data_IF_231696677348
#
_entry.id   IF_231696677348
#
_cell.length_a   1.000
_cell.length_b   1.000
_cell.length_c   1.000
_cell.angle_alpha   90.00
_cell.angle_beta   90.00
_cell.angle_gamma   90.00
#
_symmetry.space_group_name_H-M   'P 1'
#
loop_
_entity.id
_entity.type
_entity.pdbx_description
1 polymer ?
#
# COMPACT_ATOMS: atom_id res chain seq x y z
N UNK A 1 -34.03 -17.05 -14.32
CA UNK A 1 -34.48 -15.88 -15.38
C UNK A 1 -33.37 -14.73 -15.54
N UNK A 2 -32.96 -14.73 -16.94
CA UNK A 2 -31.30 -14.00 -16.69
C UNK A 2 -32.09 -12.61 -17.49
N UNK A 3 -32.59 -11.64 -16.54
CA UNK A 3 -32.81 -10.02 -17.24
C UNK A 3 -31.87 -10.14 -17.85
N UNK A 4 -32.96 -9.95 -19.58
CA UNK A 4 -31.59 -9.29 -20.22
C UNK A 4 -32.33 -7.67 -20.07
N UNK A 5 -30.98 -6.77 -19.52
CA UNK A 5 -30.93 -5.81 -19.51
C UNK A 5 -30.43 -5.18 -20.51
N UNK A 6 -31.14 -4.80 -21.20
CA UNK A 6 -30.26 -3.92 -22.46
C UNK A 6 -30.92 -2.38 -22.37
N UNK A 7 -30.39 -2.06 -20.79
CA UNK A 7 -30.14 -0.21 -20.49
C UNK A 7 -29.33 0.20 -21.92
N UNK A 8 -30.26 1.30 -21.85
CA UNK A 8 -29.92 2.51 -22.83
C UNK A 8 -28.92 2.87 -23.33
N UNK A 9 -27.99 2.51 -23.96
CA UNK A 9 -26.59 3.69 -24.27
C UNK A 9 -26.64 5.01 -24.93
N UNK A 10 -27.04 5.63 -23.75
CA UNK A 10 -26.92 7.22 -24.26
C UNK A 10 -25.45 7.82 -24.61
N UNK A 11 -25.37 8.06 -26.03
CA UNK A 11 -23.83 8.70 -26.50
C UNK A 11 -24.00 10.02 -27.20
N UNK A 12 -22.64 10.69 -26.16
CA UNK A 12 -22.90 12.06 -26.81
C UNK A 12 -21.60 12.45 -26.94
N UNK A 13 -21.64 13.48 -27.76
CA UNK A 13 -19.96 13.92 -28.84
C UNK A 13 -19.34 15.10 -27.63
N UNK A 14 -18.52 14.89 -27.00
CA UNK A 14 -17.75 16.33 -26.27
C UNK A 14 -16.45 16.72 -26.78
N UNK A 15 -16.90 17.73 -28.09
CA UNK A 15 -15.70 18.34 -28.67
C UNK A 15 -14.63 18.82 -27.98
N UNK A 16 -15.04 19.79 -26.74
CA UNK A 16 -14.21 20.44 -25.73
C UNK A 16 -13.24 19.62 -25.04
N UNK A 17 -13.38 18.05 -24.82
CA UNK A 17 -12.66 16.98 -24.32
C UNK A 17 -12.12 16.08 -25.12
N UNK A 18 -12.54 16.48 -26.39
CA UNK A 18 -12.02 15.69 -27.58
C UNK A 18 -12.40 14.33 -27.36
N UNK A 19 -13.44 14.28 -26.98
CA UNK A 19 -14.02 12.30 -26.33
C UNK A 19 -15.42 12.58 -26.96
N UNK A 20 -15.99 10.84 -27.10
CA UNK A 20 -17.33 10.37 -26.63
C UNK A 20 -17.48 10.06 -25.30
N UNK A 21 -18.49 10.69 -24.85
CA UNK A 21 -18.94 10.02 -23.92
C UNK A 21 -20.26 9.12 -24.36
N UNK A 22 -19.94 7.65 -23.16
CA UNK A 22 -21.20 7.16 -23.03
C UNK A 22 -21.77 6.63 -22.03
N UNK A 23 -22.93 6.89 -21.70
CA UNK A 23 -23.48 6.62 -20.50
C UNK A 23 -24.68 5.32 -20.67
N UNK A 24 -24.55 4.28 -19.50
CA UNK A 24 -25.30 3.25 -19.60
C UNK A 24 -25.71 3.14 -18.02
N UNK A 25 -26.99 2.88 -18.00
CA UNK A 25 -27.26 2.68 -17.08
C UNK A 25 -28.60 3.39 -16.41
N UNK A 26 -29.29 3.16 -15.49
CA UNK A 26 -30.30 4.31 -14.94
C UNK A 26 -29.83 5.14 -13.79
N UNK A 27 -30.70 6.30 -13.54
CA UNK A 27 -30.01 7.43 -12.34
C UNK A 27 -29.73 6.78 -10.82
N UNK A 28 -29.77 5.92 -10.61
CA UNK A 28 -29.42 4.87 -9.03
C UNK A 28 -28.26 4.08 -9.63
N UNK A 29 -27.55 3.72 -10.99
CA UNK A 29 -26.92 2.89 -11.15
C UNK A 29 -26.13 3.27 -12.81
N UNK A 30 -26.05 4.53 -12.62
CA UNK A 30 -25.37 5.18 -14.07
C UNK A 30 -23.43 5.01 -14.04
N UNK A 31 -23.38 4.51 -15.20
CA UNK A 31 -22.19 4.17 -15.68
C UNK A 31 -21.35 5.27 -16.80
N UNK A 32 -20.69 5.95 -16.33
CA UNK A 32 -20.35 7.06 -17.56
C UNK A 32 -18.52 6.07 -18.06
N UNK A 33 -18.45 6.14 -19.16
CA UNK A 33 -16.87 6.10 -20.14
C UNK A 33 -16.94 7.08 -21.07
N UNK A 34 -15.64 7.35 -20.23
CA UNK A 34 -15.07 8.12 -21.59
C UNK A 34 -14.27 7.63 -22.67
N UNK A 35 -14.31 8.01 -24.18
CA UNK A 35 -13.53 7.68 -24.98
C UNK A 35 -12.87 8.53 -25.58
N UNK A 36 -11.60 9.05 -24.71
CA UNK A 36 -10.81 9.83 -25.46
C UNK A 36 -10.18 9.92 -27.14
N UNK A 37 -10.05 10.66 -28.09
CA UNK A 37 -9.92 10.65 -29.16
C UNK A 37 -8.15 11.34 -29.12
N UNK A 38 -7.35 10.61 -30.20
CA UNK A 38 -6.14 11.02 -30.12
C UNK A 38 -5.53 10.47 -31.29
N UNK A 39 -4.32 11.13 -32.13
CA UNK A 39 -3.41 10.51 -33.10
C UNK A 39 -2.11 11.17 -32.44
N UNK A 40 -0.72 9.83 -32.92
CA UNK A 40 0.30 10.03 -32.57
C UNK A 40 1.15 10.96 -33.14
N UNK A 41 0.35 11.41 -34.40
CA UNK A 41 0.98 13.05 -34.90
C UNK A 41 0.83 14.10 -34.25
N UNK A 42 0.03 14.15 -33.20
CA UNK A 42 -0.44 15.06 -32.18
C UNK A 42 1.08 15.42 -31.40
N UNK A 43 1.52 14.60 -31.21
CA UNK A 43 3.20 14.88 -30.36
C UNK A 43 4.27 15.08 -31.17
N UNK A 44 3.78 15.12 -32.50
CA UNK A 44 5.34 15.10 -33.51
C UNK A 44 5.40 17.10 -33.21
N UNK A 45 6.78 17.23 -33.10
CA UNK A 45 7.36 18.91 -33.68
C UNK A 45 7.21 19.21 -34.44
N UNK A 46 7.16 18.88 -36.08
CA UNK A 46 6.81 19.00 -37.29
C UNK A 46 5.37 19.23 -37.20
N UNK A 47 4.76 18.97 -36.14
CA UNK A 47 3.12 19.32 -36.61
C UNK A 47 2.63 20.68 -36.42
N UNK A 48 3.02 21.59 -35.10
CA UNK A 48 3.02 22.59 -34.83
C UNK A 48 3.81 23.50 -35.95
N UNK A 49 5.04 22.88 -37.13
CA UNK A 49 5.24 23.82 -37.86
C UNK A 49 4.01 24.18 -39.07
N UNK A 50 3.30 23.43 -39.08
CA UNK A 50 1.97 23.42 -40.04
C UNK A 50 0.51 23.38 -39.96
N UNK A 51 0.85 24.25 -38.60
CA UNK A 51 -0.66 24.42 -37.93
C UNK A 51 -1.68 25.09 -38.79
N UNK A 52 -1.08 26.09 -40.16
CA UNK A 52 -2.13 26.48 -41.32
C UNK A 52 -2.83 25.89 -42.11
N UNK A 53 -2.24 24.49 -42.00
CA UNK A 53 -2.64 23.71 -42.79
C UNK A 53 -4.19 22.30 -42.27
N UNK A 54 -4.32 22.77 -41.49
CA UNK A 54 -4.57 22.06 -40.37
C UNK A 54 -6.24 22.56 -40.43
N UNK A 55 -7.15 21.36 -40.85
CA UNK A 55 -8.55 22.06 -40.95
C UNK A 55 -8.89 22.33 -39.58
N UNK A 56 -10.00 23.23 -40.17
CA UNK A 56 -10.52 24.16 -38.73
C UNK A 56 -11.30 23.20 -37.78
N UNK A 57 -12.11 21.82 -38.09
CA UNK A 57 -12.06 20.89 -37.30
C UNK A 57 -10.97 20.07 -36.33
N UNK A 58 -10.07 20.35 -36.34
CA UNK A 58 -8.78 19.58 -35.30
C UNK A 58 -9.09 19.82 -34.25
N UNK A 59 -9.14 18.45 -33.06
CA UNK A 59 -9.32 18.53 -31.78
C UNK A 59 -8.64 19.30 -31.17
N UNK A 60 -8.70 19.70 -30.00
CA UNK A 60 -7.76 20.39 -28.76
C UNK A 60 -6.41 19.44 -29.05
N UNK A 61 -5.09 20.28 -28.90
CA UNK A 61 -4.18 19.73 -28.83
C UNK A 61 -3.69 19.18 -27.34
N UNK A 62 -4.19 19.51 -26.41
CA UNK A 62 -3.83 19.40 -24.76
C UNK A 62 -4.46 18.59 -24.78
N UNK A 63 -5.86 18.14 -24.69
CA UNK A 63 -6.54 16.92 -24.46
C UNK A 63 -6.46 15.93 -25.59
N UNK A 64 -6.29 16.01 -26.58
CA UNK A 64 -4.97 15.02 -27.07
C UNK A 64 -3.80 14.36 -27.15
N UNK A 65 -2.53 15.33 -26.14
CA UNK A 65 -1.73 14.94 -25.93
C UNK A 65 -1.96 13.97 -24.45
N UNK A 66 -2.82 14.92 -23.38
CA UNK A 66 -3.26 14.38 -22.27
C UNK A 66 -3.68 13.06 -22.38
N UNK A 67 -4.53 12.66 -23.56
CA UNK A 67 -4.66 11.14 -23.94
C UNK A 67 -3.25 10.23 -24.32
N UNK A 68 -2.61 10.72 -25.01
CA UNK A 68 -1.77 9.88 -25.25
C UNK A 68 -0.54 9.83 -23.80
N UNK A 69 -0.19 10.91 -23.41
CA UNK A 69 0.06 10.56 -21.90
C UNK A 69 -0.73 9.88 -21.35
N UNK A 70 -1.99 9.35 -21.02
CA UNK A 70 -2.74 8.74 -20.68
C UNK A 70 -2.74 7.30 -20.91
N UNK A 71 -2.45 7.16 -22.18
CA UNK A 71 -2.01 5.79 -22.69
C UNK A 71 -0.94 4.76 -22.43
N UNK A 72 0.66 6.03 -22.28
CA UNK A 72 1.54 5.73 -21.69
C UNK A 72 1.39 5.18 -20.66
N UNK A 73 0.98 5.50 -19.68
CA UNK A 73 0.87 5.64 -18.14
C UNK A 73 0.52 4.28 -18.16
N UNK A 74 -1.14 4.31 -18.51
CA UNK A 74 -1.40 2.57 -18.57
C UNK A 74 -0.71 1.95 -19.19
N UNK A 75 0.32 1.63 -20.56
CA UNK A 75 1.38 0.81 -20.94
C UNK A 75 2.31 0.22 -19.81
N UNK A 76 2.79 1.75 -19.32
CA UNK A 76 3.69 1.38 -18.17
C UNK A 76 3.67 0.78 -17.01
N UNK A 77 1.77 1.27 -16.67
CA UNK A 77 1.40 0.25 -15.51
C UNK A 77 1.26 -0.92 -15.25
N UNK A 78 1.05 -1.07 -16.62
CA UNK A 78 0.71 -3.08 -17.10
C UNK A 78 2.32 -3.36 -17.05
N UNK A 79 3.17 -2.91 -17.59
CA UNK A 79 4.60 -3.20 -17.68
C UNK A 79 5.42 -3.37 -16.21
N UNK A 80 4.93 -2.80 -15.10
CA UNK A 80 5.32 -2.53 -14.10
C UNK A 80 5.32 -2.34 -13.38
N UNK A 81 3.99 -2.10 -12.95
CA UNK A 81 3.78 -1.38 -11.49
C UNK A 81 2.45 -2.95 -11.16
N UNK A 82 1.75 -3.28 -12.37
CA UNK A 82 1.27 -4.38 -12.06
C UNK A 82 1.39 -5.69 -11.91
N UNK A 83 3.30 -5.86 -12.49
CA UNK A 83 3.66 -7.38 -12.13
C UNK A 83 4.67 -7.17 -10.62
N UNK A 84 4.67 -6.09 -9.91
CA UNK A 84 5.13 -6.23 -8.84
C UNK A 84 4.11 -6.55 -7.40
N UNK A 85 4.66 -7.57 -6.97
CA UNK A 85 4.14 -8.20 -5.62
C UNK A 85 3.41 -7.43 -4.68
N UNK A 86 2.09 -6.89 -4.55
CA UNK A 86 1.50 -5.99 -3.55
C UNK A 86 1.31 -4.90 -3.94
N UNK A 87 1.71 -4.65 -5.18
CA UNK A 87 1.99 -3.13 -5.67
C UNK A 87 0.51 -2.43 -5.92
N UNK A 88 -0.36 -3.40 -6.55
CA UNK A 88 -1.33 -3.01 -7.07
C UNK A 88 -2.89 -3.03 -5.89
N UNK A 89 -2.62 -3.52 -5.16
CA UNK A 89 -3.45 -3.56 -3.78
C UNK A 89 -3.08 -2.44 -2.88
N UNK A 90 -2.12 -2.13 -2.92
CA UNK A 90 -1.22 -1.17 -1.77
C UNK A 90 -2.11 0.04 -2.99
N UNK A 91 -1.48 0.52 -3.70
CA UNK A 91 -2.37 1.30 -4.65
C UNK A 91 -3.44 1.79 -4.53
N UNK A 92 -4.53 0.29 -4.78
CA UNK A 92 -5.72 0.87 -4.29
C UNK A 92 -6.58 1.32 -2.45
N UNK A 93 -5.81 0.62 -1.92
CA UNK A 93 -5.57 1.41 -0.46
C UNK A 93 -5.16 2.85 0.04
N UNK A 94 -4.14 2.99 -0.60
CA UNK A 94 -3.73 4.37 -1.22
C UNK A 94 -3.94 5.73 -1.99
N UNK A 95 -5.04 5.46 -2.90
CA UNK A 95 -5.97 5.57 -3.56
C UNK A 95 -7.02 6.48 -2.47
N UNK A 96 -7.93 5.47 -1.99
CA UNK A 96 -8.61 5.29 -0.41
C UNK A 96 -8.15 6.82 0.27
N UNK A 97 -6.98 6.22 0.89
CA UNK A 97 -5.97 7.29 1.61
C UNK A 97 -6.48 8.70 0.91
N UNK A 98 -6.01 8.96 -0.37
CA UNK A 98 -5.80 10.10 -0.95
C UNK A 98 -7.34 10.73 -0.83
N UNK A 99 -8.41 9.75 -0.94
CA UNK A 99 -10.05 10.61 -1.10
C UNK A 99 -9.99 10.89 0.49
N UNK A 100 -9.82 9.69 1.46
CA UNK A 100 -10.30 10.63 2.99
C UNK A 100 -10.00 11.88 3.44
N UNK A 101 -8.22 11.86 2.85
CA UNK A 101 -7.55 12.77 3.92
C UNK A 101 -6.84 13.73 2.57
N UNK A 102 -7.22 15.07 2.47
CA UNK A 102 -7.33 15.97 2.08
C UNK A 102 -5.40 16.60 1.92
N UNK A 103 -5.05 16.39 2.77
CA UNK A 103 -3.72 16.84 2.75
C UNK A 103 -2.81 15.52 1.36
N UNK A 104 -3.62 14.54 1.41
CA UNK A 104 -2.96 13.23 0.59
C UNK A 104 -3.61 13.44 -0.98
N UNK A 105 -4.08 14.39 -1.33
CA UNK A 105 -5.08 14.52 -2.47
C UNK A 105 -3.81 15.34 -3.78
N UNK A 106 -3.35 15.58 -3.48
CA UNK A 106 -1.90 15.91 -4.36
C UNK A 106 -1.13 14.67 -5.15
N UNK A 107 -1.20 13.86 -4.75
CA UNK A 107 -0.51 12.34 -4.64
C UNK A 107 -1.81 11.69 -5.53
N UNK A 108 -3.21 11.34 -5.65
CA UNK A 108 -3.79 10.75 -6.08
C UNK A 108 -3.94 10.90 -7.58
N UNK A 109 -3.73 9.47 -8.10
CA UNK A 109 -3.49 8.83 -9.33
C UNK A 109 -2.16 9.13 -9.55
N UNK A 110 -1.83 9.25 -11.15
CA UNK A 110 -0.24 8.95 -11.47
C UNK A 110 1.19 9.12 -10.62
N UNK A 111 1.11 10.47 -9.59
CA UNK A 111 2.06 10.40 -8.82
C UNK A 111 2.26 8.95 -7.56
N UNK A 112 1.15 8.62 -7.23
CA UNK A 112 0.76 7.75 -5.68
C UNK A 112 1.29 6.59 -6.57
N UNK A 113 0.56 6.32 -8.08
CA UNK A 113 1.16 4.76 -8.95
C UNK A 113 2.61 4.88 -8.61
N UNK A 114 3.43 6.33 -9.32
CA UNK A 114 4.95 6.41 -9.14
C UNK A 114 5.46 6.20 -8.16
N UNK A 115 5.18 6.25 -7.23
CA UNK A 115 5.71 6.23 -5.45
C UNK A 115 5.96 5.25 -5.15
N UNK A 116 4.41 4.22 -4.94
CA UNK A 116 4.04 2.72 -5.01
C UNK A 116 5.46 1.50 -5.82
N UNK A 117 4.93 1.73 -7.10
CA UNK A 117 6.34 1.05 -7.94
C UNK A 117 7.52 1.28 -7.74
N UNK A 118 7.77 2.56 -7.38
CA UNK A 118 9.61 2.93 -7.07
C UNK A 118 9.82 2.40 -5.91
N UNK A 119 8.83 2.27 -4.76
CA UNK A 119 9.30 1.84 -3.72
C UNK A 119 8.83 0.48 -3.46
N UNK A 120 8.52 -0.16 -3.64
CA UNK A 120 8.01 -0.88 -3.57
C UNK A 120 9.57 -2.24 -4.89
N UNK A 121 9.56 -1.65 -5.97
CA UNK A 121 10.90 -1.95 -6.82
C UNK A 121 12.24 -1.77 -6.56
N UNK A 122 12.26 -1.44 -5.40
CA UNK A 122 13.72 -0.82 -4.78
C UNK A 122 13.84 -2.19 -3.61
N UNK A 123 13.07 -2.82 -3.53
CA UNK A 123 12.46 -3.79 -2.10
C UNK A 123 13.66 -5.42 -3.12
N UNK A 124 14.75 -6.09 -1.51
CA UNK A 124 15.75 -6.80 -2.07
C UNK A 124 14.65 -8.31 -2.44
N UNK A 125 13.52 -8.35 -2.06
CA UNK A 125 12.40 -9.98 -1.35
C UNK A 125 11.48 -8.75 -1.72
N UNK A 126 10.27 -9.77 -2.82
CA UNK A 126 8.87 -9.49 -2.49
C UNK A 126 8.36 -9.04 -1.36
N UNK A 127 7.60 -8.04 -1.15
CA UNK A 127 6.47 -7.72 0.02
C UNK A 127 5.50 -8.36 0.13
N UNK A 128 5.23 -8.37 1.61
CA UNK A 128 3.87 -8.36 1.77
C UNK A 128 2.83 -6.90 1.85
N UNK A 129 1.31 -7.51 1.61
CA UNK A 129 0.73 -5.77 1.23
C UNK A 129 0.82 -4.97 2.68
N UNK A 130 1.00 -5.19 4.08
CA UNK A 130 1.71 -4.70 5.31
C UNK A 130 2.93 -4.40 5.17
N UNK A 131 3.85 -4.86 4.24
CA UNK A 131 5.30 -4.22 4.57
C UNK A 131 5.74 -3.59 3.09
N UNK A 132 4.81 -3.97 2.12
CA UNK A 132 4.61 -2.59 1.11
C UNK A 132 4.25 -1.51 1.53
N UNK A 133 3.22 -1.69 2.33
CA UNK A 133 2.52 0.09 2.90
C UNK A 133 3.24 0.70 3.59
N UNK A 134 3.90 -0.51 4.92
CA UNK A 134 4.69 0.64 5.66
C UNK A 134 5.97 1.10 4.68
N UNK A 135 6.22 0.33 4.01
CA UNK A 135 7.77 0.69 3.32
C UNK A 135 7.59 2.16 2.59
N UNK A 136 6.03 2.10 1.86
CA UNK A 136 6.07 3.03 1.23
C UNK A 136 5.40 4.66 2.37
N UNK A 137 4.99 4.57 3.42
CA UNK A 137 5.08 5.41 4.55
C UNK A 137 6.12 6.04 5.19
N UNK A 138 7.27 4.76 5.40
CA UNK A 138 8.63 4.97 5.67
C UNK A 138 9.59 6.15 4.48
N UNK A 139 9.38 5.77 3.33
CA UNK A 139 10.01 6.87 2.43
C UNK A 139 8.97 7.91 1.83
N UNK A 140 8.04 8.34 2.30
CA UNK A 140 7.10 9.49 2.20
C UNK A 140 7.61 10.03 3.36
N UNK A 141 7.83 9.55 5.03
CA UNK A 141 7.76 10.25 6.62
C UNK A 141 9.33 10.37 5.98
N UNK A 142 10.39 10.02 5.50
CA UNK A 142 11.99 10.11 5.05
C UNK A 142 11.67 11.60 4.08
N UNK A 143 11.22 12.04 3.66
CA UNK A 143 11.03 13.41 3.39
C UNK A 143 11.03 13.09 1.50
N UNK A 144 11.01 12.33 1.18
CA UNK A 144 10.73 11.59 -0.51
C UNK A 144 10.07 12.87 -1.19
N UNK A 145 9.33 13.78 -0.37
CA UNK A 145 8.91 14.81 -1.40
C UNK A 145 9.61 15.94 -1.10
N UNK A 146 10.48 16.04 0.01
CA UNK A 146 10.80 17.44 0.26
C UNK A 146 11.96 18.41 -0.60
N UNK A 147 11.72 19.17 -0.75
CA UNK A 147 12.86 20.44 -1.67
C UNK A 147 14.29 19.24 -1.45
N UNK A 148 15.16 19.80 -2.18
CA UNK A 148 16.23 19.09 -2.92
C UNK A 148 16.55 17.35 -2.34
N UNK A 149 15.28 16.77 -2.55
CA UNK A 149 15.39 15.31 -2.77
C UNK A 149 14.97 15.04 -3.96
N UNK A 150 15.33 13.59 -4.52
CA UNK A 150 15.44 13.06 -5.62
C UNK A 150 14.00 13.33 -6.39
N UNK A 151 12.92 14.13 -6.25
CA UNK A 151 11.77 13.71 -7.12
C UNK A 151 11.07 13.00 -7.24
N UNK A 152 9.76 12.67 -8.24
CA UNK A 152 9.12 11.98 -8.65
C UNK A 152 9.23 12.20 -9.95
N UNK A 153 9.87 11.61 -11.02
CA UNK A 153 10.14 11.81 -12.61
C UNK A 153 9.43 10.79 -13.20
N UNK A 154 8.42 11.44 -13.89
CA UNK A 154 7.67 10.49 -15.57
C UNK A 154 8.36 9.82 -16.17
N UNK A 155 8.23 8.41 -16.07
CA UNK A 155 9.18 7.57 -16.67
C UNK A 155 8.94 7.28 -18.33
N UNK A 156 7.48 8.06 -18.65
CA UNK A 156 6.73 8.29 -19.51
C UNK A 156 7.30 9.46 -20.40
N UNK A 157 7.49 10.16 -20.39
CA UNK A 157 7.75 11.45 -20.12
C UNK A 157 9.66 11.53 -21.12
N UNK A 158 9.78 12.33 -22.13
CA UNK A 158 10.76 12.35 -22.73
C UNK A 158 11.79 13.36 -21.69
N UNK A 159 11.35 14.23 -21.40
CA UNK A 159 11.84 15.60 -20.45
C UNK A 159 11.90 15.05 -19.11
N UNK A 160 12.77 15.37 -18.08
CA UNK A 160 12.66 15.31 -17.11
C UNK A 160 11.84 16.10 -15.98
N UNK A 161 10.64 15.46 -16.14
CA UNK A 161 9.56 16.10 -15.82
C UNK A 161 9.26 15.49 -14.42
N UNK A 162 8.98 16.37 -13.37
CA UNK A 162 8.53 15.50 -11.76
C UNK A 162 7.28 16.28 -11.79
N UNK A 163 6.31 15.18 -11.45
CA UNK A 163 5.43 14.84 -11.70
C UNK A 163 4.20 15.44 -10.27
N UNK A 164 5.01 16.11 -9.40
CA UNK A 164 4.74 17.25 -8.26
C UNK A 164 5.32 18.21 -8.26
N UNK A 165 5.77 18.73 -9.46
CA UNK A 165 5.73 20.41 -9.65
C UNK A 165 4.95 21.05 -9.63
N UNK A 166 3.60 20.51 -9.58
CA UNK A 166 2.56 21.35 -9.52
C UNK A 166 2.09 21.46 -7.92
N UNK A 167 2.74 20.92 -7.35
CA UNK A 167 2.38 20.46 -5.49
C UNK A 167 3.28 21.69 -5.37
N UNK A 168 2.71 22.56 -4.12
CA UNK A 168 4.02 23.69 -3.08
C UNK A 168 4.63 22.95 -2.53
N UNK A 169 5.65 23.63 -1.80
CA UNK A 169 6.65 23.33 -0.98
C UNK A 169 6.02 22.58 0.25
N UNK A 170 4.84 23.60 0.98
CA UNK A 170 3.77 23.46 2.14
C UNK A 170 3.11 22.05 1.75
N UNK A 171 2.78 21.80 0.48
CA UNK A 171 1.68 20.43 0.61
C UNK A 171 2.92 19.18 0.91
N UNK A 172 3.90 19.71 0.17
CA UNK A 172 5.16 18.35 0.43
C UNK A 172 5.46 18.07 1.47
N UNK A 173 5.35 19.61 2.22
CA UNK A 173 6.08 19.11 4.04
C UNK A 173 4.21 18.53 4.65
N UNK A 174 3.66 19.07 4.75
CA UNK A 174 2.03 18.68 4.82
C UNK A 174 2.22 16.96 5.05
N UNK A 175 2.07 16.71 3.94
CA UNK A 175 2.36 15.04 3.50
C UNK A 175 3.25 14.15 3.97
N UNK A 176 4.48 14.89 4.14
CA UNK A 176 5.30 14.41 4.65
C UNK A 176 5.01 14.05 6.49
N UNK A 177 4.56 15.50 6.69
CA UNK A 177 4.24 15.01 8.18
C UNK A 177 3.30 14.03 8.78
N UNK A 178 2.13 14.35 7.71
CA UNK A 178 1.37 13.16 7.84
C UNK A 178 1.65 11.75 7.72
N UNK A 179 2.42 11.26 6.70
CA UNK A 179 2.85 10.15 6.97
C UNK A 179 3.93 10.00 7.97
N UNK A 180 4.26 10.19 8.21
CA UNK A 180 5.05 10.19 9.83
C UNK A 180 4.47 9.74 11.02
N UNK A 181 3.25 10.78 11.03
CA UNK A 181 2.20 10.38 11.98
C UNK A 181 2.14 8.90 11.50
N UNK A 182 1.37 8.66 10.23
CA UNK A 182 0.83 7.38 9.92
C UNK A 182 1.86 6.11 10.40
N UNK A 183 2.98 6.62 10.14
CA UNK A 183 4.03 5.67 10.04
C UNK A 183 4.37 5.29 11.52
N UNK A 184 4.10 6.46 12.56
CA UNK A 184 3.99 5.93 14.47
C UNK A 184 2.96 4.59 14.50
N UNK A 185 1.84 4.88 13.86
CA UNK A 185 0.43 4.05 14.07
C UNK A 185 0.95 2.91 13.08
N UNK A 186 1.51 2.88 12.46
CA UNK A 186 2.05 1.53 11.72
C UNK A 186 2.57 0.63 12.57
N UNK A 187 3.75 1.60 13.25
CA UNK A 187 4.56 0.66 13.85
C UNK A 187 4.01 0.33 15.38
N UNK A 188 3.47 1.12 15.88
CA UNK A 188 2.55 0.89 17.01
C UNK A 188 1.56 -0.08 16.94
N UNK A 189 1.40 -0.86 15.98
CA UNK A 189 -0.16 -2.14 15.40
C UNK A 189 -1.26 -1.35 15.81
N UNK A 190 -1.43 0.49 15.42
CA UNK A 190 -2.49 0.79 15.10
C UNK A 190 -3.22 0.82 13.42
N UNK A 191 -2.30 0.53 12.59
CA UNK A 191 -2.54 0.43 11.45
C UNK A 191 -4.25 0.63 10.76
N UNK A 192 -5.06 0.36 11.87
CA UNK A 192 -6.12 0.01 11.48
C UNK A 192 -6.84 1.77 11.92
N UNK A 193 -6.26 2.64 12.16
CA UNK A 193 -7.06 3.95 12.11
C UNK A 193 -6.42 4.48 11.16
N UNK A 194 -5.04 4.16 10.54
CA UNK A 194 -4.36 4.70 8.85
C UNK A 194 -5.55 4.56 8.58
N UNK A 195 -5.74 2.90 8.31
CA UNK A 195 -6.85 3.17 7.45
C UNK A 195 -8.47 2.97 7.52
N UNK A 196 -8.59 3.62 8.24
CA UNK A 196 -10.02 4.16 8.96
C UNK A 196 -11.25 3.32 9.18
N UNK A 197 -10.67 1.93 10.06
CA UNK A 197 -11.21 0.91 10.27
C UNK A 197 -11.45 0.61 11.65
N UNK A 198 -12.09 -0.27 11.85
CA UNK A 198 -12.26 -1.17 13.20
C UNK A 198 -11.31 -1.63 13.47
N UNK A 199 -10.39 -2.43 14.41
CA UNK A 199 -9.17 -3.17 14.45
C UNK A 199 -9.75 -4.81 14.57
N UNK A 200 -9.67 -5.51 13.72
CA UNK A 200 -9.75 -6.58 13.08
C UNK A 200 -9.80 -7.64 14.46
N UNK A 201 -9.25 -7.60 15.36
CA UNK A 201 -8.80 -8.23 16.58
C UNK A 201 -8.44 -7.52 17.90
N UNK A 202 -9.30 -7.49 18.58
CA UNK A 202 -9.24 -7.18 20.20
C UNK A 202 -7.68 -7.33 20.90
N UNK A 203 -7.07 -6.63 20.63
CA UNK A 203 -5.68 -6.62 21.12
C UNK A 203 -5.61 -7.14 22.52
N UNK A 204 -6.99 -6.98 23.62
CA UNK A 204 -6.89 -7.30 24.87
C UNK A 204 -6.33 -9.09 25.13
N UNK A 205 -6.22 -9.78 24.06
CA UNK A 205 -5.98 -11.09 24.32
C UNK A 205 -4.68 -12.03 23.65
N UNK A 206 -3.57 -10.47 23.59
CA UNK A 206 -2.54 -11.18 23.14
C UNK A 206 -1.76 -10.61 24.26
N UNK A 207 -1.94 -9.73 25.20
CA UNK A 207 -1.24 -8.67 26.17
C UNK A 207 -1.37 -9.68 26.98
N UNK A 208 -2.49 -10.56 27.50
CA UNK A 208 -2.46 -11.12 28.56
C UNK A 208 -1.70 -12.51 28.93
N UNK A 209 -1.54 -12.90 27.23
CA UNK A 209 -0.63 -14.52 27.44
C UNK A 209 0.94 -14.18 27.11
N UNK A 210 1.65 -12.89 27.18
CA UNK A 210 3.13 -12.50 27.77
C UNK A 210 3.09 -11.94 28.70
N UNK A 211 2.02 -11.07 29.70
CA UNK A 211 2.50 -10.83 30.99
C UNK A 211 2.70 -11.98 31.93
N UNK A 212 1.67 -12.92 31.74
CA UNK A 212 1.81 -14.14 32.81
C UNK A 212 3.46 -14.93 32.68
N UNK A 213 4.04 -14.38 32.02
CA UNK A 213 5.53 -15.03 32.11
C UNK A 213 7.03 -14.76 32.24
N UNK A 214 6.70 -13.20 32.70
CA UNK A 214 7.89 -12.85 34.25
C UNK A 214 7.23 -12.20 35.14
N UNK A 215 7.38 -12.68 36.34
CA UNK A 215 8.42 -12.42 37.57
C UNK A 215 8.05 -13.72 38.82
N UNK A 216 8.99 -14.34 38.37
CA UNK A 216 9.35 -15.12 39.87
C UNK A 216 10.30 -14.20 39.67
N UNK A 217 10.02 -13.74 40.98
CA UNK A 217 11.36 -12.89 41.76
C UNK A 217 12.59 -14.19 42.24
N UNK A 218 13.53 -14.36 41.78
CA UNK A 218 14.54 -14.76 42.38
C UNK A 218 15.14 -14.16 43.44
N UNK A 219 14.93 -13.74 44.59
CA UNK A 219 16.08 -13.40 45.74
C UNK A 219 16.36 -14.36 46.86
N UNK A 220 17.57 -14.21 46.78
CA UNK A 220 18.81 -15.10 47.43
C UNK A 220 18.04 -14.85 48.91
N UNK A 221 18.40 -16.46 49.49
CA UNK A 221 19.54 -16.98 50.62
C UNK A 221 19.30 -15.99 51.94
N UNK A 222 19.37 -17.64 52.86
CA UNK A 222 19.15 -17.02 54.44
C UNK A 222 18.25 -17.12 55.40
N UNK A 223 18.29 -18.13 56.47
CA UNK A 223 17.13 -17.85 57.42
C UNK A 223 16.41 -18.92 58.04
N UNK A 224 17.00 -19.07 59.28
CA UNK A 224 16.79 -20.50 59.73
C UNK A 224 15.31 -20.80 60.54
N UNK A 225 14.69 -21.60 61.09
CA UNK A 225 14.19 -22.40 62.51
C UNK A 225 12.65 -22.16 62.72
N UNK A 226 11.92 -23.08 62.95
CA UNK A 226 10.84 -23.35 64.17
C UNK A 226 9.53 -23.95 63.36
N UNK A 227 9.66 -24.88 63.89
CA UNK A 227 8.70 -26.00 65.12
C UNK A 227 7.18 -25.60 64.58
N UNK A 228 6.00 -26.70 64.99
CA UNK A 228 5.33 -27.71 65.64
C UNK A 228 4.42 -27.93 64.77
N UNK A 229 4.04 -29.74 64.41
CA UNK A 229 2.58 -29.97 63.79
C UNK A 229 2.58 -31.58 63.67
N UNK A 230 2.67 -31.79 65.00
CA UNK A 230 2.35 -33.55 64.65
C UNK A 230 0.99 -33.74 64.05
N UNK A 231 0.79 -35.32 64.15
CA UNK A 231 -0.10 -36.69 64.22
C UNK A 231 -0.56 -36.80 62.58
N UNK A 232 -0.78 -38.32 62.30
CA UNK A 232 -0.37 -39.47 62.39
C UNK A 232 -0.79 -40.78 61.02
N UNK A 233 -0.36 -41.68 61.25
CA UNK A 233 -0.65 -43.13 60.87
C UNK A 233 -0.51 -43.38 59.74
N UNK A 234 -0.01 -44.18 59.04
CA UNK A 234 -0.06 -45.64 59.09
C UNK A 234 0.89 -46.09 57.55
N UNK A 235 1.87 -46.78 57.65
CA UNK A 235 2.68 -48.54 57.55
C UNK A 235 2.18 -48.68 55.90
N UNK A 236 3.09 -48.98 55.11
CA UNK A 236 3.34 -50.23 54.30
C UNK A 236 4.16 -50.26 53.25
N UNK A 237 5.12 -51.09 54.26
CA UNK A 237 6.39 -52.00 53.74
C UNK A 237 6.25 -52.26 51.89
N UNK A 238 7.56 -52.79 51.08
CA UNK A 238 8.94 -53.04 51.61
C UNK A 238 10.06 -52.97 50.06
N UNK A 239 10.67 -52.74 50.01
CA UNK A 239 11.82 -53.72 49.27
C UNK A 239 11.96 -53.35 47.99
N UNK A 240 13.39 -53.00 47.31
CA UNK A 240 14.77 -53.42 47.17
C UNK A 240 14.71 -54.02 45.89
N UNK A 241 16.02 -53.86 44.63
CA UNK A 241 17.02 -53.52 44.53
C UNK A 241 17.83 -53.36 43.35
N UNK A 242 18.37 -52.30 43.44
CA UNK A 242 19.48 -52.12 42.74
C UNK A 242 20.32 -53.42 41.29
N UNK A 243 20.66 -52.92 40.88
CA UNK A 243 21.87 -53.76 39.47
C UNK A 243 21.23 -52.79 38.13
N UNK A 244 22.08 -51.98 37.69
CA UNK A 244 23.34 -51.53 36.96
C UNK A 244 24.03 -53.01 35.88
N UNK A 245 24.46 -51.97 35.20
CA UNK A 245 25.37 -52.10 33.81
C UNK A 245 24.58 -53.32 32.75
N UNK A 246 24.93 -52.87 31.06
CA UNK A 246 26.03 -52.31 30.75
C UNK A 246 25.85 -52.76 29.45
N UNK A 247 25.78 -52.15 28.10
CA UNK A 247 25.75 -52.70 26.75
C UNK A 247 26.16 -51.73 25.40
N UNK A 248 27.49 -51.84 24.77
CA UNK A 248 28.15 -51.14 23.93
C UNK A 248 27.57 -51.60 22.83
N UNK A 249 27.36 -51.21 21.23
CA UNK A 249 27.52 -51.63 20.38
C UNK A 249 26.15 -50.54 19.37
N UNK A 250 26.59 -49.82 17.82
CA UNK A 250 27.60 -50.15 17.37
C UNK A 250 27.07 -49.28 15.92
N UNK A 251 27.56 -48.45 15.16
CA UNK A 251 27.69 -48.03 13.77
C UNK A 251 26.04 -48.38 12.71
N UNK A 252 26.49 -46.99 11.94
CA UNK A 252 26.25 -47.30 10.69
C UNK A 252 24.55 -46.98 10.23
N UNK A 253 23.98 -45.94 9.92
CA UNK A 253 23.88 -45.20 8.77
C UNK A 253 23.44 -44.21 8.14
#
# INVERSE_FOLDING_TARGET
>A
MVGNHRGEVELSLCVEEAAIILTHGEEECKMTMKVSLTSPVMRDPGADADASRDPPDVLDKEKCLAALAALRHAKWFQAKAAVLPSCVVVIRVLRDLCDRIPTWAPLKGWPMELICERVISSAAQPLSPGDALRRIFEAVAGGLLLPGGPGIYDPCEREDTDVLDMASPQQKEEITASAQHALRLIVFRQVHKVLNMEPLYSQQRHFKRFNNRKRRREMNESGQEGSDGKKDKKEGEAESSEGAASGEGGAAK
#
